data_IF_390038257327
#
_entry.id   IF_390038257327
#
_cell.length_a   1.000
_cell.length_b   1.000
_cell.length_c   1.000
_cell.angle_alpha   90.00
_cell.angle_beta   90.00
_cell.angle_gamma   90.00
#
_symmetry.space_group_name_H-M   'P 1'
#
loop_
_entity.id
_entity.type
_entity.pdbx_description
1 polymer ?
#
# COMPACT_ATOMS: atom_id res chain seq x y z
N UNK A 1 -11.88 -10.54 24.39
CA UNK A 1 -11.01 -9.46 24.52
C UNK A 1 -9.83 -9.75 25.10
N UNK A 2 -9.16 -10.52 24.48
CA UNK A 2 -7.73 -10.35 25.84
C UNK A 2 -6.74 -9.75 25.79
N UNK A 3 -6.68 -8.76 26.92
CA UNK A 3 -6.16 -6.94 27.20
C UNK A 3 -5.17 -7.23 26.64
N UNK A 4 -4.07 -8.54 27.00
CA UNK A 4 -2.58 -9.30 26.82
C UNK A 4 -2.85 -9.08 25.16
N UNK A 5 -3.12 -9.09 24.11
CA UNK A 5 -3.20 -9.38 22.83
C UNK A 5 -2.45 -8.09 22.09
N UNK A 6 -2.65 -7.28 22.91
CA UNK A 6 -2.48 -5.95 22.10
C UNK A 6 -4.12 -5.66 21.16
N UNK A 7 -4.74 -4.50 21.02
CA UNK A 7 -5.85 -4.13 20.30
C UNK A 7 -5.97 -2.61 20.54
N UNK A 8 -6.34 -1.58 19.42
CA UNK A 8 -6.35 -0.61 19.63
C UNK A 8 -8.21 -0.46 19.85
N UNK A 9 -8.76 0.29 20.38
CA UNK A 9 -10.15 0.78 20.34
C UNK A 9 -10.62 1.22 19.11
N UNK A 10 -12.18 0.86 18.89
CA UNK A 10 -12.37 1.67 17.40
C UNK A 10 -12.70 2.91 17.66
N UNK A 11 -12.88 3.52 18.79
CA UNK A 11 -12.94 5.18 19.80
C UNK A 11 -11.73 6.05 19.18
N UNK A 12 -10.01 5.49 19.28
CA UNK A 12 -9.33 5.75 19.50
C UNK A 12 -8.84 5.43 17.50
N UNK A 13 -9.41 4.73 17.14
CA UNK A 13 -8.89 4.62 15.63
C UNK A 13 -9.42 5.95 14.97
N UNK A 14 -11.12 6.13 14.98
CA UNK A 14 -12.01 7.01 14.61
C UNK A 14 -11.53 8.36 15.48
N UNK A 15 -10.66 8.60 16.36
CA UNK A 15 -10.33 9.86 17.04
C UNK A 15 -8.73 9.84 16.15
N UNK A 16 -8.31 8.95 15.86
CA UNK A 16 -7.00 9.43 15.15
C UNK A 16 -7.67 9.70 13.70
N UNK A 17 -8.12 9.43 13.29
CA UNK A 17 -8.29 8.98 11.60
C UNK A 17 -9.05 11.20 11.40
N UNK A 18 -10.15 10.90 12.28
CA UNK A 18 -10.85 12.33 12.80
C UNK A 18 -10.00 13.72 13.25
N UNK A 19 -8.96 13.53 13.22
CA UNK A 19 -7.74 14.67 14.08
C UNK A 19 -6.73 15.10 13.63
N UNK A 20 -6.89 14.69 11.77
CA UNK A 20 -5.89 14.74 11.27
C UNK A 20 -4.65 14.51 11.40
N UNK A 21 -4.62 14.04 12.04
CA UNK A 21 -2.96 13.07 12.67
C UNK A 21 -2.57 12.28 11.12
N UNK A 22 -3.34 11.59 10.43
CA UNK A 22 -3.27 10.75 9.74
C UNK A 22 -3.72 11.25 8.54
N UNK A 23 -2.69 12.01 7.59
CA UNK A 23 -3.30 12.36 6.53
C UNK A 23 -3.43 11.35 5.29
N UNK A 24 -5.14 11.41 4.74
CA UNK A 24 -5.51 11.10 3.88
C UNK A 24 -5.65 11.79 2.83
N UNK A 25 -5.44 11.02 1.56
CA UNK A 25 -5.07 11.58 0.26
C UNK A 25 -6.27 11.38 -0.51
N UNK A 26 -6.51 11.76 -1.79
CA UNK A 26 -7.11 11.53 -2.66
C UNK A 26 -6.37 10.21 -2.97
N UNK A 27 -7.11 8.83 -3.01
CA UNK A 27 -6.22 8.09 -3.23
C UNK A 27 -7.13 7.24 -4.78
N UNK A 28 -5.90 7.34 -5.76
CA UNK A 28 -6.49 6.98 -7.34
C UNK A 28 -5.17 5.53 -7.30
N UNK A 29 -6.10 4.34 -7.77
CA UNK A 29 -4.72 3.95 -7.81
C UNK A 29 -4.99 2.19 -8.89
N UNK A 30 -3.76 2.29 -9.64
CA UNK A 30 -3.74 1.21 -10.85
C UNK A 30 -3.26 0.33 -10.34
N UNK A 31 -3.89 -0.97 -10.80
CA UNK A 31 -3.42 -2.31 -11.22
C UNK A 31 -2.16 -2.49 -11.21
N UNK A 32 -1.20 -3.39 -10.58
CA UNK A 32 -0.02 -3.79 -11.34
C UNK A 32 0.18 -4.98 -12.04
N UNK A 33 -0.31 -6.27 -11.70
CA UNK A 33 -0.14 -7.48 -11.75
C UNK A 33 -1.26 -8.38 -11.61
N UNK A 34 -1.33 -9.28 -11.53
CA UNK A 34 -2.41 -10.52 -11.08
C UNK A 34 -1.22 -11.93 -10.93
N UNK A 35 -1.23 -12.44 -9.11
CA UNK A 35 -0.50 -13.21 -9.00
C UNK A 35 -1.28 -14.18 -8.21
N UNK A 36 -0.57 -15.63 -8.34
CA UNK A 36 -0.89 -16.67 -7.88
C UNK A 36 -0.10 -16.52 -6.06
N UNK A 37 -0.65 -16.55 -5.13
CA UNK A 37 0.31 -16.25 -4.15
C UNK A 37 0.61 -17.85 -3.40
N UNK A 38 1.74 -17.97 -2.84
CA UNK A 38 2.59 -19.03 -2.24
C UNK A 38 1.69 -20.09 -2.19
N UNK A 39 0.16 -19.72 -1.49
CA UNK A 39 -0.63 -20.74 -0.65
C UNK A 39 -1.23 -22.36 -1.46
N UNK A 40 -1.09 -23.43 -0.72
CA UNK A 40 -1.83 -24.62 -1.82
C UNK A 40 -3.00 -25.00 -1.25
N UNK A 41 -4.42 -24.97 -1.80
CA UNK A 41 -4.28 -24.38 -3.05
C UNK A 41 -4.26 -22.69 -3.32
N UNK A 42 -3.69 -21.92 -4.10
CA UNK A 42 -2.84 -20.47 -4.13
C UNK A 42 -4.30 -19.75 -3.99
N UNK A 43 -4.33 -18.40 -3.61
CA UNK A 43 -5.31 -17.46 -4.19
C UNK A 43 -4.83 -16.60 -5.02
N UNK A 44 -5.62 -16.21 -6.15
CA UNK A 44 -4.93 -15.54 -7.11
C UNK A 44 -5.33 -14.01 -6.50
N UNK A 45 -4.54 -12.74 -6.91
CA UNK A 45 -4.43 -12.01 -6.20
C UNK A 45 -4.04 -10.64 -7.69
N UNK A 46 -4.73 -9.26 -7.04
CA UNK A 46 -4.56 -8.48 -8.10
C UNK A 46 -3.82 -7.44 -7.12
N UNK A 47 -2.70 -6.90 -7.97
CA UNK A 47 -1.85 -5.96 -7.60
C UNK A 47 -1.62 -4.56 -7.38
N UNK A 48 -1.57 -3.64 -6.06
CA UNK A 48 -1.23 -2.30 -6.62
C UNK A 48 -0.06 -1.81 -5.86
N UNK A 49 1.13 -2.45 -6.06
CA UNK A 49 2.55 -2.46 -6.29
C UNK A 49 3.05 -1.12 -5.88
N UNK A 50 3.51 -0.25 -5.52
CA UNK A 50 4.19 1.22 -5.81
C UNK A 50 5.26 0.73 -7.39
N UNK A 51 5.20 1.72 -7.87
CA UNK A 51 5.80 1.76 -9.35
C UNK A 51 6.44 2.88 -9.96
N UNK A 52 7.72 3.41 -10.05
CA UNK A 52 8.64 2.63 -9.12
C UNK A 52 8.53 2.20 -8.27
N UNK A 53 9.19 1.22 -7.56
CA UNK A 53 8.87 0.68 -6.38
C UNK A 53 10.05 1.71 -5.30
N UNK A 54 10.65 2.36 -5.85
CA UNK A 54 11.51 3.10 -5.34
C UNK A 54 11.82 4.40 -5.99
N UNK A 55 10.94 5.90 -5.74
CA UNK A 55 11.25 6.86 -6.36
C UNK A 55 12.69 7.61 -6.09
N UNK A 56 13.08 8.83 -6.64
CA UNK A 56 13.62 9.46 -6.39
C UNK A 56 13.46 10.06 -5.38
N UNK A 57 14.23 9.89 -3.98
CA UNK A 57 13.79 10.73 -2.77
C UNK A 57 14.63 12.17 -2.86
N UNK A 58 15.42 12.27 -3.93
CA UNK A 58 16.13 13.35 -4.03
C UNK A 58 15.47 14.21 -5.14
N UNK A 59 14.88 14.13 -5.99
CA UNK A 59 14.61 15.18 -6.94
C UNK A 59 12.84 14.72 -6.78
N UNK A 60 12.73 16.12 -6.31
CA UNK A 60 11.08 16.80 -5.54
C UNK A 60 10.62 16.91 -6.63
N UNK A 61 11.11 17.10 -7.91
CA UNK A 61 10.68 17.20 -9.61
C UNK A 61 9.71 16.07 -10.20
N UNK A 62 10.53 14.77 -9.81
CA UNK A 62 9.93 13.86 -10.34
C UNK A 62 8.47 13.40 -10.45
N UNK A 63 7.54 12.90 -10.96
CA UNK A 63 6.49 12.24 -10.40
C UNK A 63 5.92 11.49 -9.61
N UNK A 64 5.05 11.49 -8.45
CA UNK A 64 4.99 10.38 -7.54
C UNK A 64 4.84 9.11 -8.31
N UNK A 65 5.19 8.41 -7.86
CA UNK A 65 4.88 6.82 -7.92
C UNK A 65 3.50 6.37 -8.41
N UNK A 66 3.42 5.34 -9.16
CA UNK A 66 2.22 4.93 -8.88
C UNK A 66 1.28 4.40 -7.49
N UNK A 67 0.20 4.14 -7.55
CA UNK A 67 -0.46 3.68 -5.96
C UNK A 67 0.75 4.23 -4.40
N UNK A 68 1.41 5.40 -4.78
CA UNK A 68 1.96 5.61 -3.97
C UNK A 68 1.07 5.85 -2.44
N UNK A 69 -0.20 6.86 -2.84
CA UNK A 69 -0.99 6.68 -1.94
C UNK A 69 -1.19 5.59 -0.81
N UNK A 70 -1.20 4.42 -1.08
CA UNK A 70 -1.29 3.22 -0.46
C UNK A 70 -0.71 3.31 0.61
N UNK A 71 0.75 3.19 0.10
CA UNK A 71 2.35 3.27 1.06
C UNK A 71 2.20 4.21 2.04
N UNK A 72 1.95 5.57 1.61
CA UNK A 72 1.97 6.52 2.25
C UNK A 72 0.93 6.30 3.58
N UNK A 73 -0.27 6.11 3.23
CA UNK A 73 -1.54 6.36 4.70
C UNK A 73 -0.82 4.81 5.40
N UNK A 74 -0.82 3.70 4.88
CA UNK A 74 0.02 2.58 5.24
C UNK A 74 1.09 3.19 6.38
N UNK A 75 1.93 3.30 6.05
CA UNK A 75 3.67 3.93 6.71
C UNK A 75 2.72 4.95 8.10
N UNK A 76 1.80 6.14 7.81
CA UNK A 76 1.27 6.75 8.85
C UNK A 76 0.50 5.79 9.74
N UNK A 77 -0.22 5.15 9.36
CA UNK A 77 -1.12 4.34 10.26
C UNK A 77 -0.06 3.04 10.91
N UNK A 78 1.21 2.95 10.39
CA UNK A 78 1.55 1.72 11.46
C UNK A 78 2.72 2.62 12.30
N UNK A 79 3.48 3.99 12.01
CA UNK A 79 3.92 5.20 12.42
C UNK A 79 2.94 5.63 13.98
N UNK A 80 2.07 5.93 13.68
CA UNK A 80 1.17 6.29 14.67
C UNK A 80 0.87 5.33 15.83
N UNK A 81 0.10 4.42 15.18
CA UNK A 81 -0.41 3.01 16.29
C UNK A 81 0.46 1.93 16.94
N UNK A 82 1.72 1.88 16.44
CA UNK A 82 3.24 1.11 16.96
C UNK A 82 2.53 -0.04 16.82
N UNK A 83 1.87 -0.96 16.03
CA UNK A 83 1.88 -2.33 15.82
C UNK A 83 2.33 -3.44 15.80
N UNK A 84 2.74 -3.84 16.96
CA UNK A 84 4.12 -5.06 17.10
C UNK A 84 3.89 -6.20 16.61
N UNK A 85 1.97 -6.80 16.49
CA UNK A 85 1.62 -7.92 16.42
C UNK A 85 0.93 -8.36 15.53
N UNK A 86 0.77 -7.64 14.42
CA UNK A 86 -0.13 -7.55 12.90
C UNK A 86 0.66 -6.81 11.88
N UNK A 87 1.64 -7.11 11.78
CA UNK A 87 2.03 -6.21 10.42
C UNK A 87 1.64 -7.11 9.12
N UNK A 88 1.09 -6.48 7.59
CA UNK A 88 0.98 -7.09 6.91
C UNK A 88 1.99 -6.71 5.68
N UNK A 89 3.63 -7.47 5.63
CA UNK A 89 4.13 -6.98 4.73
C UNK A 89 3.83 -7.68 3.43
N UNK A 90 2.55 -7.29 2.92
CA UNK A 90 2.12 -7.55 1.99
C UNK A 90 2.65 -6.22 0.73
N UNK A 91 2.63 -6.69 -0.46
CA UNK A 91 2.45 -5.64 -1.48
C UNK A 91 0.94 -5.59 -1.87
N UNK A 92 0.66 -4.66 -1.85
CA UNK A 92 -0.93 -4.31 -1.31
C UNK A 92 -1.66 -5.13 -2.34
N UNK A 93 -3.16 -5.67 -2.24
CA UNK A 93 -3.55 -6.31 -3.27
C UNK A 93 -5.10 -7.08 -2.95
N UNK A 94 -6.40 -7.32 -3.81
CA UNK A 94 -7.47 -8.03 -3.94
C UNK A 94 -7.08 -8.94 -3.92
N UNK A 95 -7.87 -10.26 -3.23
CA UNK A 95 -7.98 -11.27 -3.61
C UNK A 95 -8.81 -11.82 -4.27
N UNK A 96 -9.01 -11.60 -5.56
CA UNK A 96 -9.69 -12.18 -6.47
C UNK A 96 -10.61 -13.60 -6.48
N UNK A 97 -9.32 -14.40 -6.52
CA UNK A 97 -10.48 -15.71 -6.17
C UNK A 97 -9.49 -16.51 -5.05
N UNK A 98 -10.03 -17.50 -4.17
CA UNK A 98 -9.65 -18.49 -3.55
C UNK A 98 -9.25 -20.16 -3.87
N UNK A 99 -8.35 -20.51 -3.19
CA UNK A 99 -8.12 -22.02 -3.62
C UNK A 99 -8.47 -22.17 -5.07
N UNK A 100 -7.27 -21.80 -6.01
CA UNK A 100 -7.51 -21.80 -7.32
C UNK A 100 -6.54 -23.02 -7.60
N UNK A 101 -7.55 -23.49 -8.86
CA UNK A 101 -7.47 -24.41 -9.70
C UNK A 101 -7.14 -24.58 -10.85
N UNK A 102 -5.95 -25.00 -12.15
CA UNK A 102 -6.70 -24.99 -13.17
C UNK A 102 -6.14 -26.44 -13.89
N UNK A 103 -7.22 -26.57 -15.01
CA UNK A 103 -7.49 -27.51 -15.54
C UNK A 103 -5.61 -28.15 -15.92
N UNK A 104 -5.29 -27.48 -16.55
CA UNK A 104 -4.07 -27.84 -16.96
C UNK A 104 -2.64 -26.47 -17.01
N UNK A 105 -1.55 -26.92 -16.67
CA UNK A 105 -0.41 -25.58 -16.80
C UNK A 105 -0.98 -24.95 -18.03
N UNK A 106 -1.15 -25.24 -19.15
CA UNK A 106 -1.28 -24.42 -20.13
C UNK A 106 -2.78 -23.44 -20.12
N UNK A 107 -3.57 -23.93 -19.28
CA UNK A 107 -5.27 -23.01 -18.51
C UNK A 107 -4.56 -22.36 -18.02
N UNK A 108 -3.62 -22.59 -16.74
CA UNK A 108 -2.68 -21.41 -16.26
C UNK A 108 -1.87 -20.20 -17.47
N UNK A 109 -1.13 -20.71 -17.69
CA UNK A 109 -0.85 -19.11 -18.52
C UNK A 109 -1.84 -18.70 -19.20
N UNK A 110 -2.59 -19.46 -20.00
CA UNK A 110 -3.63 -18.65 -20.96
C UNK A 110 -4.44 -17.92 -20.10
N UNK A 111 -4.55 -17.97 -18.62
CA UNK A 111 -5.62 -17.03 -18.05
C UNK A 111 -4.71 -15.88 -17.65
N UNK A 112 -3.63 -16.12 -17.04
CA UNK A 112 -2.61 -15.09 -16.78
C UNK A 112 -1.94 -14.39 -17.93
N UNK A 113 -2.04 -14.80 -19.67
CA UNK A 113 -1.46 -14.10 -20.35
C UNK A 113 -3.10 -13.27 -20.71
N UNK A 114 -4.49 -13.27 -20.48
CA UNK A 114 -5.60 -12.69 -20.56
C UNK A 114 -5.58 -11.45 -18.95
N UNK A 115 -4.96 -11.79 -17.77
CA UNK A 115 -4.92 -10.44 -16.85
C UNK A 115 -3.36 -9.94 -17.22
N UNK A 116 -2.36 -10.59 -17.77
CA UNK A 116 -1.98 -8.97 -18.40
C UNK A 116 -1.99 -8.40 -19.33
N UNK A 117 -3.01 -8.75 -20.41
CA UNK A 117 -3.70 -7.81 -21.38
C UNK A 117 -4.03 -6.82 -20.59
N UNK A 118 -5.15 -6.98 -19.69
CA UNK A 118 -5.97 -6.52 -18.72
C UNK A 118 -5.27 -5.66 -18.11
N UNK A 119 -4.47 -6.14 -17.19
CA UNK A 119 -3.22 -4.79 -16.12
C UNK A 119 -2.92 -3.98 -17.50
N UNK A 120 -1.97 -3.83 -18.64
CA UNK A 120 -1.90 -2.98 -19.44
C UNK A 120 -2.75 -2.07 -20.04
N UNK A 121 -4.22 -2.56 -20.38
CA UNK A 121 -5.19 -1.54 -20.84
C UNK A 121 -5.08 -0.76 -19.54
N UNK A 122 -5.23 -0.96 -18.65
CA UNK A 122 -5.55 -0.43 -17.26
C UNK A 122 -4.56 0.45 -16.82
N UNK A 123 -3.67 0.16 -17.16
CA UNK A 123 -2.77 1.17 -17.13
C UNK A 123 -2.35 2.23 -18.20
N UNK A 124 -2.71 2.30 -18.90
CA UNK A 124 -3.19 2.72 -20.12
C UNK A 124 -4.22 4.31 -19.97
N UNK A 125 -4.86 3.47 -18.73
CA UNK A 125 -6.06 4.63 -18.76
C UNK A 125 -5.34 5.72 -17.52
N UNK A 126 -4.23 5.43 -16.99
CA UNK A 126 -3.76 5.79 -15.43
C UNK A 126 -4.57 5.59 -14.21
N UNK A 127 -3.84 5.75 -13.40
CA UNK A 127 -4.94 5.66 -12.05
C UNK A 127 -5.91 6.03 -11.29
N UNK A 128 -6.99 5.80 -11.31
CA UNK A 128 -8.41 6.13 -10.81
C UNK A 128 -8.98 5.87 -9.75
N UNK A 129 -9.82 6.41 -9.22
CA UNK A 129 -10.62 6.33 -8.08
C UNK A 129 -11.26 5.35 -7.79
N UNK A 130 -10.99 4.57 -6.77
CA UNK A 130 -11.85 2.92 -6.19
C UNK A 130 -13.64 3.47 -6.29
N UNK A 131 -13.66 4.69 -5.87
CA UNK A 131 -14.98 4.77 -5.92
C UNK A 131 -15.63 6.15 -7.18
N UNK A 132 -16.49 5.77 -7.46
CA UNK A 132 -17.30 6.91 -8.23
C UNK A 132 -18.53 8.03 -7.68
N UNK A 133 -18.55 7.68 -6.59
CA UNK A 133 -19.23 8.67 -5.84
C UNK A 133 -18.94 8.67 -4.38
N UNK A 134 -19.94 9.93 -4.06
CA UNK A 134 -19.58 9.95 -2.17
C UNK A 134 -19.98 9.53 -1.77
N UNK A 135 -19.29 9.26 -0.39
CA UNK A 135 -19.42 8.57 0.73
C UNK A 135 -20.40 9.49 1.90
N UNK A 136 -21.67 8.49 2.85
CA UNK A 136 -21.52 9.29 4.00
C UNK A 136 -20.68 8.54 5.10
N UNK A 137 -20.26 8.86 6.50
CA UNK A 137 -19.97 8.31 7.85
C UNK A 137 -20.08 6.74 8.03
N UNK A 138 -21.69 6.55 7.79
CA UNK A 138 -21.96 4.94 7.91
C UNK A 138 -21.76 4.11 6.94
N UNK A 139 -21.18 4.91 5.41
CA UNK A 139 -21.11 4.12 4.04
C UNK A 139 -22.42 3.99 3.37
N UNK A 140 -23.28 5.02 3.51
CA UNK A 140 -24.18 5.72 2.20
C UNK A 140 -23.78 6.38 1.26
N UNK A 141 -24.05 5.81 0.17
CA UNK A 141 -24.21 6.46 -0.81
C UNK A 141 -24.39 8.19 -0.71
N UNK A 142 -23.83 9.04 -1.20
CA UNK A 142 -24.25 10.75 -0.88
C UNK A 142 -24.79 10.83 -2.73
N UNK A 143 -25.95 11.33 -2.39
CA UNK A 143 -26.53 11.56 -3.88
C UNK A 143 -25.77 12.73 -4.67
N UNK A 144 -24.95 13.56 -3.75
CA UNK A 144 -24.12 14.57 -4.07
C UNK A 144 -23.16 14.53 -4.38
N UNK A 145 -22.23 14.28 -5.43
CA UNK A 145 -20.54 13.56 -5.43
C UNK A 145 -19.46 14.88 -4.84
N UNK A 146 -18.56 14.60 -4.28
CA UNK A 146 -17.42 15.92 -3.92
C UNK A 146 -16.54 15.53 -5.15
N UNK A 147 -15.72 16.47 -5.48
CA UNK A 147 -14.56 16.29 -6.51
C UNK A 147 -13.66 14.71 -5.99
N UNK A 148 -13.32 14.82 -4.51
CA UNK A 148 -12.60 13.84 -3.72
C UNK A 148 -13.67 12.71 -2.91
N UNK A 149 -14.03 11.46 -3.93
CA UNK A 149 -14.57 10.80 -3.47
C UNK A 149 -13.91 9.01 -2.60
N UNK A 150 -12.66 9.25 -3.00
CA UNK A 150 -12.15 7.84 -2.71
C UNK A 150 -11.82 8.28 -0.86
N UNK A 151 -11.36 7.24 -0.14
CA UNK A 151 -11.21 7.20 1.60
C UNK A 151 -10.85 6.04 1.74
N UNK A 152 -11.02 5.97 3.46
CA UNK A 152 -10.57 5.13 3.97
C UNK A 152 -11.97 4.32 4.39
N UNK A 153 -12.14 3.06 4.49
CA UNK A 153 -13.48 2.50 5.06
C UNK A 153 -12.83 1.48 6.79
N UNK A 154 -13.52 1.96 7.17
CA UNK A 154 -13.39 0.69 8.72
C UNK A 154 -14.32 0.40 8.75
N UNK A 155 -13.96 -1.10 9.01
CA UNK A 155 -14.72 -1.97 8.94
C UNK A 155 -14.63 -3.01 10.39
N UNK A 156 -16.15 -3.19 11.14
CA UNK A 156 -15.90 -4.20 12.10
C UNK A 156 -15.74 -5.62 11.94
N UNK A 157 -15.79 -5.76 10.48
CA UNK A 157 -15.96 -7.42 10.10
C UNK A 157 -16.46 -7.26 8.38
N UNK A 158 -15.97 -8.39 7.87
CA UNK A 158 -15.96 -8.80 6.31
C UNK A 158 -17.39 -7.56 6.01
N UNK A 159 -18.79 -7.59 7.07
CA UNK A 159 -19.92 -6.98 6.14
C UNK A 159 -20.43 -5.86 6.60
N UNK A 160 -19.93 -5.01 7.91
CA UNK A 160 -20.07 -4.38 8.88
C UNK A 160 -19.40 -3.12 8.48
N UNK A 161 -19.46 -2.52 7.49
CA UNK A 161 -18.31 -0.87 7.14
C UNK A 161 -19.37 -0.37 8.78
N UNK A 162 -18.36 0.54 9.37
CA UNK A 162 -18.84 1.05 10.69
C UNK A 162 -18.49 2.74 10.63
N UNK A 163 -17.38 3.14 9.61
CA UNK A 163 -16.90 4.79 9.23
C UNK A 163 -16.28 4.81 8.06
N UNK A 164 -16.76 5.68 7.60
CA UNK A 164 -15.58 6.14 6.13
C UNK A 164 -15.05 7.62 6.27
N UNK A 165 -13.77 7.40 6.47
CA UNK A 165 -12.91 8.76 6.10
C UNK A 165 -12.58 9.33 5.00
N UNK A 166 -13.55 10.69 4.54
CA UNK A 166 -12.98 11.19 3.59
C UNK A 166 -11.32 12.22 3.34
N UNK A 167 -11.20 12.33 2.55
CA UNK A 167 -9.54 12.79 2.12
C UNK A 167 -9.50 14.18 2.56
N UNK A 168 -8.75 14.50 3.68
CA UNK A 168 -8.19 15.51 4.14
C UNK A 168 -6.46 15.78 3.78
N UNK A 169 -5.85 15.45 2.61
CA UNK A 169 -4.88 15.88 2.26
C UNK A 169 -5.38 15.80 0.74
N UNK A 170 -5.74 16.70 0.37
CA UNK A 170 -6.09 17.13 -1.09
C UNK A 170 -4.76 17.73 -2.08
N UNK A 171 -5.13 17.17 -3.52
CA UNK A 171 -4.24 18.02 -3.95
C UNK A 171 -4.11 19.33 -4.34
N UNK A 172 -3.35 20.11 -5.15
CA UNK A 172 -2.09 19.19 -5.82
C UNK A 172 -0.76 18.95 -4.43
N UNK A 173 -0.06 17.83 -5.08
CA UNK A 173 0.25 16.95 -4.89
C UNK A 173 2.12 17.18 -4.67
N UNK A 174 2.47 18.30 -5.69
CA UNK A 174 3.76 18.65 -6.28
C UNK A 174 4.49 20.24 -5.52
N UNK A 175 3.46 20.40 -4.53
CA UNK A 175 3.58 21.58 -3.75
C UNK A 175 4.92 21.49 -3.17
N UNK A 176 6.20 21.86 -3.00
CA UNK A 176 7.49 21.43 -2.15
C UNK A 176 6.69 20.72 -1.32
N UNK A 177 6.66 21.84 0.20
CA UNK A 177 5.85 21.00 1.44
C UNK A 177 5.32 19.76 1.39
N UNK A 178 4.24 19.33 0.73
CA UNK A 178 3.96 17.87 0.21
C UNK A 178 4.31 16.51 -0.29
N UNK A 179 5.46 17.17 -1.33
CA UNK A 179 6.67 16.48 -1.99
C UNK A 179 7.36 16.08 -0.68
N UNK A 180 8.19 16.93 0.09
CA UNK A 180 8.89 16.27 1.16
C UNK A 180 8.32 15.72 2.26
N UNK A 181 7.05 15.89 2.39
CA UNK A 181 6.69 15.18 3.36
C UNK A 181 6.01 13.94 2.90
N UNK A 182 5.50 13.23 1.55
CA UNK A 182 5.28 12.23 0.79
C UNK A 182 6.29 11.57 1.25
N UNK A 183 7.47 12.12 0.63
CA UNK A 183 8.91 11.08 0.44
C UNK A 183 9.80 10.77 1.84
N UNK A 184 9.51 11.57 2.58
CA UNK A 184 9.43 11.45 4.14
C UNK A 184 9.07 9.99 4.65
N UNK A 185 7.86 9.70 4.31
CA UNK A 185 6.89 8.28 4.92
C UNK A 185 7.42 7.42 3.58
N UNK A 186 7.77 7.81 2.52
CA UNK A 186 7.88 6.59 1.63
C UNK A 186 9.27 5.99 1.42
N UNK A 187 10.10 6.75 2.07
CA UNK A 187 11.90 6.73 2.45
C UNK A 187 11.96 5.01 3.06
N UNK A 188 11.24 5.21 4.02
CA UNK A 188 10.56 4.02 5.19
C UNK A 188 10.12 3.20 4.82
N UNK A 189 10.77 1.32 5.09
CA UNK A 189 9.77 0.26 5.31
C UNK A 189 9.62 0.18 6.15
N UNK A 190 8.41 -1.14 6.53
CA UNK A 190 9.04 -1.75 7.77
C UNK A 190 9.40 -3.19 7.24
N UNK A 191 10.16 -3.34 8.51
CA UNK A 191 11.16 -4.85 8.00
C UNK A 191 10.06 -6.13 9.07
N UNK A 192 9.74 -6.78 8.40
CA UNK A 192 8.79 -7.82 8.98
C UNK A 192 9.60 -8.31 10.57
N UNK A 193 10.97 -8.84 9.34
CA UNK A 193 11.79 -9.92 10.30
C UNK A 193 12.50 -9.33 11.20
N UNK A 194 12.84 -8.68 11.62
CA UNK A 194 13.73 -7.66 12.72
C UNK A 194 12.86 -6.70 13.16
N UNK A 195 11.62 -6.50 12.56
CA UNK A 195 10.51 -5.71 13.29
C UNK A 195 10.92 -4.11 13.74
N UNK A 196 11.25 -3.57 12.59
CA UNK A 196 12.10 -2.86 13.01
C UNK A 196 11.94 -1.70 11.46
N UNK A 197 11.56 -0.08 11.33
CA UNK A 197 11.55 0.86 10.33
C UNK A 197 13.24 0.40 9.72
N UNK A 198 13.64 0.42 8.53
CA UNK A 198 14.17 0.26 7.60
C UNK A 198 14.05 1.68 6.42
N UNK A 199 15.45 2.05 6.17
CA UNK A 199 14.94 2.83 5.11
C UNK A 199 15.07 2.18 3.52
N UNK A 200 14.16 2.33 2.85
CA UNK A 200 14.11 1.73 0.97
C UNK A 200 15.27 2.05 0.64
N UNK A 201 15.84 0.64 -0.08
CA UNK A 201 17.12 0.41 -0.49
C UNK A 201 18.22 1.76 -0.75
N UNK A 202 17.51 2.61 -1.82
CA UNK A 202 18.15 3.42 -2.50
C UNK A 202 18.62 4.82 -1.24
N UNK A 203 17.83 4.84 0.07
CA UNK A 203 17.89 5.96 1.22
C UNK A 203 18.64 5.74 1.93
N UNK A 204 19.68 4.23 1.76
CA UNK A 204 21.12 3.67 2.42
C UNK A 204 22.06 4.51 1.87
N UNK A 205 22.09 4.96 0.39
CA UNK A 205 23.01 5.59 -0.50
C UNK A 205 23.37 6.80 -0.14
N UNK A 206 22.33 7.94 0.30
CA UNK A 206 21.80 8.83 1.08
C UNK A 206 23.11 9.31 2.17
N UNK A 207 22.47 8.68 2.74
CA UNK A 207 22.69 8.14 4.55
C UNK A 207 24.30 7.84 4.72
N UNK A 208 24.86 6.80 3.38
CA UNK A 208 25.95 6.30 3.83
C UNK A 208 27.30 7.22 2.85
N UNK A 209 26.74 8.33 1.78
CA UNK A 209 27.28 9.33 1.26
C UNK A 209 27.59 10.14 2.46
N UNK A 210 26.65 10.80 3.19
CA UNK A 210 26.89 11.46 4.60
C UNK A 210 27.69 11.29 5.51
N UNK A 211 27.92 9.66 5.21
CA UNK A 211 29.11 8.83 6.58
C UNK A 211 30.21 8.76 5.89
N UNK A 212 30.43 8.55 4.16
CA UNK A 212 31.52 8.39 3.83
C UNK A 212 31.94 9.27 3.30
N UNK A 213 31.77 10.63 3.95
CA UNK A 213 32.66 11.44 4.34
C UNK A 213 34.19 10.97 4.85
N UNK A 214 35.42 11.63 3.97
CA UNK A 214 36.40 10.06 4.35
C UNK A 214 36.71 9.67 5.91
N UNK A 215 36.37 8.36 6.20
CA UNK A 215 37.20 8.11 7.50
C UNK A 215 37.89 7.05 6.50
N UNK A 216 38.89 6.65 7.10
CA UNK A 216 39.72 5.56 6.78
C UNK A 216 39.48 3.87 5.90
N UNK A 217 39.75 3.78 5.21
CA UNK A 217 39.80 2.22 4.75
C UNK A 217 40.22 1.13 6.07
N UNK A 218 39.19 0.05 5.90
CA UNK A 218 39.55 -1.24 5.63
C UNK A 218 38.69 -2.15 4.92
N UNK A 219 39.57 -3.07 4.34
CA UNK A 219 39.45 -4.08 3.62
C UNK A 219 38.20 -4.82 3.97
N UNK A 220 37.85 -6.12 3.29
CA UNK A 220 36.98 -7.60 3.25
C UNK A 220 35.92 -7.61 3.91
N UNK A 221 34.84 -8.33 3.86
CA UNK A 221 34.77 -9.33 2.41
C UNK A 221 33.48 -9.72 1.80
N UNK A 222 33.28 -10.68 0.62
CA UNK A 222 32.29 -10.95 0.00
C UNK A 222 31.06 -11.93 1.08
N UNK A 223 29.84 -11.59 0.73
CA UNK A 223 28.94 -12.24 1.20
C UNK A 223 27.64 -12.14 0.61
N UNK A 224 27.45 -13.42 0.31
CA UNK A 224 26.27 -13.72 -0.99
C UNK A 224 24.98 -13.49 -0.45
N UNK A 225 23.96 -12.87 -1.52
CA UNK A 225 22.48 -12.46 -1.75
C UNK A 225 21.50 -13.80 -1.48
N UNK A 226 20.68 -14.24 -0.65
CA UNK A 226 19.53 -15.18 -0.26
C UNK A 226 18.33 -14.24 -0.44
N UNK A 227 17.67 -14.28 -0.97
CA UNK A 227 16.49 -13.96 -0.92
C UNK A 227 15.38 -15.16 -0.36
N UNK A 228 14.39 -14.45 0.97
CA UNK A 228 13.49 -15.18 1.60
C UNK A 228 12.43 -14.85 1.06
N UNK A 229 11.35 -15.55 0.83
CA UNK A 229 9.98 -15.16 0.57
C UNK A 229 9.32 -15.29 1.96
N UNK A 230 8.06 -14.95 1.82
CA UNK A 230 6.81 -15.36 2.61
C UNK A 230 5.35 -14.05 2.88
N UNK A 231 4.39 -14.48 2.25
CA UNK A 231 3.34 -13.70 2.11
C UNK A 231 1.98 -13.58 3.12
N UNK A 232 1.74 -12.49 3.51
CA UNK A 232 0.29 -12.81 3.99
C UNK A 232 -0.95 -11.22 4.12
N UNK A 233 -2.54 -11.70 3.54
CA UNK A 233 -3.05 -10.55 2.84
C UNK A 233 -3.70 -9.36 3.21
N UNK A 234 -3.83 -8.34 2.93
CA UNK A 234 -5.09 -7.47 3.11
C UNK A 234 -6.15 -7.56 2.29
N UNK A 235 -7.34 -7.49 2.52
CA UNK A 235 -8.75 -7.96 1.72
C UNK A 235 -9.19 -6.85 1.63
N UNK A 236 -8.79 -6.37 -0.33
CA UNK A 236 -9.96 -5.64 -0.42
C UNK A 236 -11.16 -5.89 -1.31
N UNK A 237 -12.49 -5.90 -0.43
CA UNK A 237 -13.92 -6.43 -1.36
C UNK A 237 -14.59 -5.42 -2.07
N UNK A 238 -14.84 -5.96 -3.37
CA UNK A 238 -15.44 -5.18 -4.48
C UNK A 238 -14.67 -4.62 -5.55
N UNK A 239 -14.40 -5.59 -6.34
CA UNK A 239 -14.14 -4.96 -7.49
C UNK A 239 -14.80 -5.90 -8.43
N UNK A 240 -16.21 -5.30 -8.78
CA UNK A 240 -17.44 -6.10 -9.41
C UNK A 240 -17.91 -4.95 -9.72
N UNK A 241 -17.77 -4.15 -11.26
CA UNK A 241 -18.40 -3.84 -12.30
C UNK A 241 -17.24 -3.27 -12.92
N UNK A 242 -16.83 -3.69 -14.58
CA UNK A 242 -16.44 -3.20 -15.63
C UNK A 242 -16.53 -4.28 -16.74
#
# INVERSE_FOLDING_TARGET
YRPDWGGISEEDIVSALNSGKILIPQMEVVPTAVVANPDTPPELEIRFDMDPPIPDFDDLSTPLPDNWCIRFVHNQLFKYFEFPSRFCPGPFHSTILRKADFRSPAHKEAYFAKCDAAIKKWRLGGPKPLNNGGWDVDGKPLEETSEYNSGLWLFLDRKNITHFFKPNFLPPYDTREKREFILDFLSEEWDQDELVWKPVAPALKKKYAELDSPREEKKGSEEEFVMPQSILCCSFSDFTQG
#
